data_IF_554339649923
#
_entry.id   IF_554339649923
#
_cell.length_a   1.000
_cell.length_b   1.000
_cell.length_c   1.000
_cell.angle_alpha   90.00
_cell.angle_beta   90.00
_cell.angle_gamma   90.00
#
_symmetry.space_group_name_H-M   'P 1'
#
loop_
_entity.id
_entity.type
_entity.pdbx_description
1 polymer ?
#
# COMPACT_ATOMS: atom_id res chain seq x y z
N UNK A 1 -1.80 13.35 18.45
CA UNK A 1 -1.78 11.60 17.77
C UNK A 1 -1.30 11.55 16.33
N UNK A 2 -0.87 10.26 16.15
CA UNK A 2 -0.66 10.32 15.03
C UNK A 2 -1.53 9.54 14.36
N UNK A 3 -2.01 10.14 13.20
CA UNK A 3 -3.16 9.58 12.14
C UNK A 3 -3.04 8.37 11.12
N UNK A 4 -3.47 7.32 11.86
CA UNK A 4 -3.31 6.04 10.85
C UNK A 4 -3.64 6.20 9.37
N UNK A 5 -2.92 5.87 8.37
CA UNK A 5 -3.31 5.98 7.26
C UNK A 5 -3.73 4.93 6.30
N UNK A 6 -4.02 4.38 5.41
CA UNK A 6 -4.40 3.66 4.79
C UNK A 6 -4.10 3.64 3.18
N UNK A 7 -3.12 2.87 2.49
CA UNK A 7 -3.20 2.69 0.89
C UNK A 7 -4.66 2.05 0.38
N UNK A 8 -4.62 2.51 -0.79
CA UNK A 8 -6.13 1.98 -1.84
C UNK A 8 -5.65 1.51 -3.24
N UNK A 9 -5.62 0.66 -3.40
CA UNK A 9 -5.65 0.26 -5.07
C UNK A 9 -6.73 0.24 -6.00
N UNK A 10 -6.66 1.58 -6.76
CA UNK A 10 -8.03 2.06 -7.58
C UNK A 10 -7.84 1.51 -9.16
N UNK A 11 -8.38 -0.09 -9.46
CA UNK A 11 -8.04 0.02 -10.50
C UNK A 11 -9.12 0.52 -11.65
N UNK A 12 -9.23 0.78 -12.86
CA UNK A 12 -9.37 1.60 -13.76
C UNK A 12 -9.41 1.05 -14.80
N UNK A 13 -10.66 1.49 -16.46
CA UNK A 13 -10.79 0.74 -17.34
C UNK A 13 -9.72 2.10 -18.04
N UNK A 14 -9.71 2.84 -17.80
CA UNK A 14 -8.69 4.30 -18.42
C UNK A 14 -8.34 5.31 -17.51
N UNK A 15 -6.99 5.82 -18.34
CA UNK A 15 -6.26 6.82 -17.10
C UNK A 15 -7.23 8.54 -17.15
N UNK A 16 -8.40 8.78 -18.28
CA UNK A 16 -9.00 9.62 -18.73
C UNK A 16 -9.12 10.22 -17.25
N UNK A 17 -9.94 9.80 -16.20
CA UNK A 17 -10.46 10.12 -14.94
C UNK A 17 -9.34 9.66 -13.66
N UNK A 18 -8.36 9.54 -14.25
CA UNK A 18 -7.37 9.40 -12.88
C UNK A 18 -7.01 10.58 -11.83
N UNK A 19 -6.87 11.63 -12.66
CA UNK A 19 -6.86 12.99 -11.57
C UNK A 19 -8.05 13.29 -11.11
N UNK A 20 -9.56 12.96 -11.59
CA UNK A 20 -10.64 13.16 -10.53
C UNK A 20 -9.79 12.60 -9.19
N UNK A 21 -9.63 11.44 -8.96
CA UNK A 21 -9.06 10.61 -8.15
C UNK A 21 -8.39 11.41 -6.98
N UNK A 22 -7.56 12.80 -7.09
CA UNK A 22 -7.15 13.28 -5.70
C UNK A 22 -8.26 13.81 -5.25
N UNK A 23 -9.33 14.14 -5.71
CA UNK A 23 -10.32 14.81 -4.61
C UNK A 23 -10.25 13.50 -3.54
N UNK A 24 -10.46 12.21 -3.12
CA UNK A 24 -10.61 11.45 -2.59
C UNK A 24 -8.95 10.72 -1.37
N UNK A 25 -7.89 11.95 -1.94
CA UNK A 25 -6.55 11.41 -1.03
C UNK A 25 -5.88 11.91 -1.59
N UNK A 26 -4.55 11.60 -0.97
CA UNK A 26 -3.43 11.85 -1.57
C UNK A 26 -2.60 10.54 -2.72
N UNK A 27 -2.88 10.62 -4.57
CA UNK A 27 -2.57 10.01 -4.99
C UNK A 27 -1.13 9.93 -5.04
N UNK A 28 -0.40 8.22 -4.64
CA UNK A 28 1.07 8.07 -4.80
C UNK A 28 2.02 8.17 -5.99
N UNK A 29 0.70 7.25 -7.11
CA UNK A 29 1.34 6.48 -8.14
C UNK A 29 0.23 6.27 -9.30
N UNK A 30 -0.01 6.05 -10.29
CA UNK A 30 -0.89 6.16 -11.59
C UNK A 30 -0.03 5.08 -12.42
N UNK A 31 -0.24 3.54 -12.49
CA UNK A 31 0.07 3.16 -13.04
C UNK A 31 -0.56 3.16 -15.11
N UNK A 32 0.41 3.70 -15.64
CA UNK A 32 -0.05 3.69 -17.00
C UNK A 32 -0.39 2.54 -17.91
N UNK A 33 0.87 1.33 -17.65
CA UNK A 33 0.84 0.29 -18.43
C UNK A 33 -0.11 -0.87 -17.55
N UNK A 34 -0.66 -0.93 -16.57
CA UNK A 34 -1.67 -1.53 -15.79
C UNK A 34 -2.82 -0.65 -15.61
N UNK A 35 -3.33 0.16 -15.53
CA UNK A 35 -4.23 1.26 -15.33
C UNK A 35 -4.62 1.55 -13.06
N UNK A 36 -3.75 1.03 -12.80
CA UNK A 36 -4.35 1.57 -11.36
C UNK A 36 -3.43 2.95 -10.61
N UNK A 37 -4.14 3.15 -9.56
CA UNK A 37 -4.32 4.53 -9.17
C UNK A 37 -3.79 4.15 -7.62
N UNK A 38 -2.76 4.13 -7.09
CA UNK A 38 -2.46 4.33 -5.40
C UNK A 38 -3.30 5.45 -5.23
N UNK A 39 -3.99 5.26 -4.08
CA UNK A 39 -4.27 5.96 -3.29
C UNK A 39 -3.76 6.13 -1.70
N UNK A 40 -3.90 7.45 -0.64
CA UNK A 40 -3.34 7.10 0.49
C UNK A 40 -4.53 8.23 1.24
N UNK A 41 -4.74 7.77 1.84
CA UNK A 41 -5.96 8.00 3.10
C UNK A 41 -5.95 7.99 4.56
N UNK A 42 -6.82 8.62 5.03
CA UNK A 42 -6.48 7.97 6.74
C UNK A 42 -7.67 7.09 6.67
N UNK A 43 -7.25 6.02 7.88
CA UNK A 43 -7.55 4.81 8.10
C UNK A 43 -9.22 4.72 8.40
N UNK A 44 -9.79 5.77 9.23
CA UNK A 44 -10.92 6.13 9.39
C UNK A 44 -12.13 6.12 8.28
N UNK A 45 -11.61 6.58 7.56
CA UNK A 45 -12.46 7.35 6.00
C UNK A 45 -12.57 6.16 4.98
N UNK A 46 -11.46 4.83 5.55
CA UNK A 46 -11.28 3.70 4.32
C UNK A 46 -12.38 2.84 3.61
N UNK A 47 -13.21 2.62 4.46
CA UNK A 47 -14.42 1.92 4.29
C UNK A 47 -15.08 2.88 3.17
N UNK A 48 -16.32 3.95 4.25
CA UNK A 48 -16.59 5.40 2.95
C UNK A 48 -16.19 5.33 1.36
N UNK A 49 -14.99 5.31 1.54
CA UNK A 49 -14.12 5.90 -0.06
C UNK A 49 -14.14 4.31 -0.67
N UNK A 50 -14.04 3.12 -0.22
CA UNK A 50 -14.20 2.32 -0.63
C UNK A 50 -15.16 1.93 -1.49
N UNK A 51 -16.50 2.28 -0.62
CA UNK A 51 -17.53 1.70 -1.18
C UNK A 51 -18.05 2.89 -2.59
N UNK A 52 -17.80 4.50 -2.04
CA UNK A 52 -17.76 5.52 -3.08
C UNK A 52 -16.78 5.15 -4.27
N UNK A 53 -15.78 4.72 -4.58
CA UNK A 53 -15.11 4.46 -5.43
C UNK A 53 -15.20 3.82 -6.06
N UNK A 54 -16.12 2.32 -5.68
CA UNK A 54 -16.57 1.40 -6.73
C UNK A 54 -17.71 1.79 -7.14
N UNK A 55 -18.32 2.82 -6.96
CA UNK A 55 -19.26 2.85 -7.37
C UNK A 55 -19.52 3.76 -9.15
N UNK A 56 -18.47 4.45 -9.10
CA UNK A 56 -17.56 4.84 -10.47
C UNK A 56 -18.07 4.10 -11.51
N UNK A 57 -18.70 4.44 -12.42
CA UNK A 57 -18.85 3.96 -13.71
C UNK A 57 -17.27 3.12 -14.35
N UNK A 58 -16.02 4.30 -14.42
CA UNK A 58 -14.99 4.77 -14.95
C UNK A 58 -14.07 3.52 -13.79
N UNK A 59 -14.45 2.99 -12.67
CA UNK A 59 -13.47 1.96 -11.76
C UNK A 59 -14.17 0.95 -12.00
N UNK A 60 -12.70 -0.43 -12.59
CA UNK A 60 -13.26 -1.37 -11.88
C UNK A 60 -13.28 -2.39 -11.21
N UNK A 61 -12.09 -2.09 -9.76
CA UNK A 61 -12.40 -2.78 -8.92
C UNK A 61 -11.20 -1.66 -8.27
N UNK A 62 -12.00 -2.02 -6.66
CA UNK A 62 -10.89 -1.13 -5.28
C UNK A 62 -10.63 -2.23 -4.45
N UNK A 63 -8.90 -2.05 -3.88
CA UNK A 63 -8.98 -2.97 -2.65
C UNK A 63 -8.03 -2.21 -1.63
N UNK A 64 -8.60 -2.20 -0.57
CA UNK A 64 -7.55 -2.00 0.40
C UNK A 64 -5.95 -2.23 0.44
N UNK A 65 -5.19 -1.82 0.76
CA UNK A 65 -3.55 -1.78 0.81
C UNK A 65 -3.39 -2.40 2.18
N UNK A 66 -3.17 -3.75 2.48
CA UNK A 66 -3.08 -4.70 3.77
C UNK A 66 -0.97 -3.98 4.32
N UNK A 67 -0.73 -3.50 3.99
CA UNK A 67 0.70 -2.96 4.39
C UNK A 67 0.98 -2.81 5.69
N UNK A 68 -0.04 -1.76 6.05
CA UNK A 68 -0.18 -1.28 7.55
C UNK A 68 -0.07 -2.56 8.28
N UNK A 69 -0.96 -3.52 8.43
CA UNK A 69 -1.11 -4.38 8.95
C UNK A 69 0.36 -5.68 9.02
N UNK A 70 1.28 -5.99 8.36
CA UNK A 70 2.01 -6.90 8.28
C UNK A 70 3.01 -6.51 9.62
N UNK A 71 3.14 -7.93 10.02
CA UNK A 71 4.35 -8.13 10.97
C UNK A 71 5.60 -7.76 10.77
N UNK A 72 6.20 -7.12 11.48
CA UNK A 72 7.60 -6.46 11.24
C UNK A 72 8.53 -6.88 12.09
N UNK A 73 7.97 -7.51 12.84
CA UNK A 73 8.59 -8.81 13.87
C UNK A 73 9.09 -9.87 13.67
N UNK A 74 10.51 -9.83 12.48
CA UNK A 74 10.93 -11.09 12.66
C UNK A 74 11.66 -12.03 13.35
N UNK A 75 11.02 -13.01 13.89
CA UNK A 75 11.03 -14.40 14.55
C UNK A 75 12.63 -14.25 13.98
N UNK A 76 13.74 -14.49 15.14
CA UNK A 76 15.29 -14.42 14.76
C UNK A 76 15.58 -16.03 15.03
N UNK A 77 15.49 -16.58 13.64
CA UNK A 77 15.49 -17.81 12.78
C UNK A 77 16.98 -18.48 13.40
N UNK A 78 17.23 -17.96 14.32
CA UNK A 78 18.42 -18.27 14.81
C UNK A 78 19.40 -18.08 14.33
N UNK A 79 20.10 -17.07 15.18
CA UNK A 79 21.97 -16.42 14.90
C UNK A 79 22.37 -17.54 13.61
N UNK A 80 22.60 -17.78 12.59
CA UNK A 80 23.42 -18.44 11.75
C UNK A 80 24.89 -18.48 12.53
N UNK A 81 25.09 -20.03 12.93
CA UNK A 81 26.21 -20.07 13.63
C UNK A 81 27.70 -19.82 12.67
N UNK A 82 27.53 -20.00 11.21
CA UNK A 82 28.67 -19.50 10.59
C UNK A 82 28.97 -17.97 10.74
N UNK A 83 28.82 -16.81 11.18
CA UNK A 83 28.84 -15.68 11.92
C UNK A 83 29.66 -15.68 12.57
N UNK A 84 30.07 -16.83 14.01
CA UNK A 84 30.77 -17.02 14.65
C UNK A 84 32.04 -17.10 14.37
N UNK A 85 32.86 -17.10 13.87
CA UNK A 85 34.21 -17.91 13.33
C UNK A 85 34.49 -17.29 12.52
N UNK A 86 34.23 -16.22 11.72
CA UNK A 86 34.63 -15.28 10.63
C UNK A 86 35.53 -13.89 11.86
N UNK A 87 34.60 -13.94 13.17
CA UNK A 87 35.79 -13.17 13.86
C UNK A 87 36.21 -13.41 14.65
N UNK A 88 36.78 -14.66 14.20
CA UNK A 88 38.11 -15.21 15.48
C UNK A 88 39.51 -15.42 14.78
N UNK A 89 39.48 -15.64 13.21
CA UNK A 89 40.41 -14.53 12.19
C UNK A 89 41.20 -13.63 12.29
N UNK A 90 41.52 -13.39 13.73
CA UNK A 90 41.93 -12.11 13.76
C UNK A 90 43.27 -12.31 15.13
N UNK A 91 44.06 -13.18 15.13
CA UNK A 91 45.40 -12.47 16.06
C UNK A 91 46.44 -13.18 14.89
#
# INVERSE_FOLDING_TARGET
MFVQRQGIIVWLYSLKHAKMLRRFGNVHYVSKRLKYVVLYCNLEETEMLLEKLQSFPFVKKVEPSYKPFLKMEFENSKPDKAKEYDYKMGI
#
